data_IF_991889820028
#
_entry.id   IF_991889820028
#
_cell.length_a   1.000
_cell.length_b   1.000
_cell.length_c   1.000
_cell.angle_alpha   90.00
_cell.angle_beta   90.00
_cell.angle_gamma   90.00
#
_symmetry.space_group_name_H-M   'P 1'
#
loop_
_entity.id
_entity.type
_entity.pdbx_description
1 polymer ?
#
# COMPACT_ATOMS: atom_id res chain seq x y z
N UNK A 1 9.93 34.40 33.16
CA UNK A 1 10.36 33.62 31.51
C UNK A 1 10.47 35.77 31.22
N UNK A 2 11.49 35.69 30.14
CA UNK A 2 11.99 36.65 28.87
C UNK A 2 10.75 37.02 28.16
N UNK A 3 10.71 38.13 27.39
CA UNK A 3 9.75 38.16 26.15
C UNK A 3 10.83 36.68 25.30
N UNK A 4 12.20 36.50 25.55
CA UNK A 4 12.92 36.19 24.12
C UNK A 4 12.24 34.61 24.36
N UNK A 5 12.33 33.64 25.64
CA UNK A 5 12.15 32.61 25.76
C UNK A 5 11.10 32.30 25.29
N UNK A 6 9.62 32.99 25.62
CA UNK A 6 8.17 33.38 25.49
C UNK A 6 8.11 33.24 24.36
N UNK A 7 8.73 33.76 23.19
CA UNK A 7 9.01 33.23 21.27
C UNK A 7 9.56 32.22 21.15
N UNK A 8 10.57 31.37 22.18
CA UNK A 8 11.35 29.96 21.78
C UNK A 8 10.04 29.46 22.36
N UNK A 9 9.49 29.29 23.18
CA UNK A 9 7.93 28.53 23.81
C UNK A 9 7.12 28.58 22.45
N UNK A 10 6.86 29.39 22.12
CA UNK A 10 5.82 29.58 20.96
C UNK A 10 6.04 28.96 20.21
N UNK A 11 7.39 29.82 19.37
CA UNK A 11 7.50 28.38 18.50
C UNK A 11 8.15 27.03 18.75
N UNK A 12 8.85 26.73 19.72
CA UNK A 12 8.49 24.88 19.89
C UNK A 12 6.95 24.59 19.98
N UNK A 13 6.21 25.10 20.62
CA UNK A 13 4.56 24.80 20.59
C UNK A 13 4.31 24.74 18.95
N UNK A 14 4.77 25.71 18.45
CA UNK A 14 4.37 25.94 16.34
C UNK A 14 4.82 24.13 16.42
N UNK A 15 5.95 24.05 16.26
CA UNK A 15 7.01 23.42 15.13
C UNK A 15 6.10 21.89 15.80
N UNK A 16 5.99 21.58 16.93
CA UNK A 16 5.40 20.03 17.82
C UNK A 16 3.79 20.21 17.18
N UNK A 17 2.78 20.93 17.11
CA UNK A 17 1.52 21.24 16.63
C UNK A 17 1.96 20.36 14.80
N UNK A 18 2.34 21.53 14.11
CA UNK A 18 2.53 21.22 12.72
C UNK A 18 3.33 19.80 12.76
N UNK A 19 4.12 19.06 13.33
CA UNK A 19 4.48 17.33 13.20
C UNK A 19 3.23 16.59 13.30
N UNK A 20 2.94 16.87 14.44
CA UNK A 20 1.15 16.31 15.00
C UNK A 20 0.41 16.27 13.88
N UNK A 21 0.02 17.31 13.07
CA UNK A 21 -0.66 17.50 12.38
C UNK A 21 -0.43 16.22 11.47
N UNK A 22 1.06 16.78 10.68
CA UNK A 22 1.40 15.99 9.64
C UNK A 22 1.39 14.08 9.75
N UNK A 23 1.81 14.10 11.03
CA UNK A 23 1.63 12.62 11.49
C UNK A 23 0.40 12.25 11.54
N UNK A 24 -0.55 12.95 11.83
CA UNK A 24 -1.62 12.36 11.53
C UNK A 24 -2.41 12.09 10.30
N UNK A 25 -2.15 13.11 9.29
CA UNK A 25 -2.48 12.54 8.15
C UNK A 25 -1.49 11.64 7.75
N UNK A 26 -0.12 11.61 7.84
CA UNK A 26 0.58 10.01 7.40
C UNK A 26 -0.22 8.93 7.87
N UNK A 27 -0.57 8.78 9.27
CA UNK A 27 -0.97 7.41 9.93
C UNK A 27 -2.47 7.28 9.29
N UNK A 28 -2.99 8.24 8.84
CA UNK A 28 -4.26 8.22 7.74
C UNK A 28 -3.54 7.37 6.87
N UNK A 29 -3.10 7.84 6.27
CA UNK A 29 -2.97 7.15 4.93
C UNK A 29 -2.05 6.33 4.89
N UNK A 30 -1.14 5.63 5.89
CA UNK A 30 -0.67 4.43 6.39
C UNK A 30 -1.68 2.88 6.66
N UNK A 31 -2.82 3.90 7.49
CA UNK A 31 -4.15 2.83 7.58
C UNK A 31 -4.10 2.23 6.31
N UNK A 32 -4.83 3.62 5.53
CA UNK A 32 -5.64 2.71 3.96
C UNK A 32 -4.23 2.15 3.07
N UNK A 33 -3.02 2.45 3.32
CA UNK A 33 -2.04 1.77 2.67
C UNK A 33 -2.16 0.34 3.74
N UNK A 34 -2.46 -0.13 4.89
CA UNK A 34 -2.56 -1.21 5.10
C UNK A 34 -3.65 -2.18 5.00
N UNK A 35 -4.76 -1.56 4.77
CA UNK A 35 -6.16 -2.08 4.44
C UNK A 35 -5.53 -2.61 3.07
N UNK A 36 -4.96 -2.02 2.27
CA UNK A 36 -5.09 -2.37 0.59
C UNK A 36 -3.92 -3.46 0.46
N UNK A 37 -2.70 -3.48 1.41
CA UNK A 37 -1.83 -4.90 1.37
C UNK A 37 -2.36 -5.81 1.62
N UNK A 38 -3.26 -6.00 2.81
CA UNK A 38 -3.82 -6.70 3.63
C UNK A 38 -4.70 -7.61 2.61
N UNK A 39 -5.75 -6.59 1.93
CA UNK A 39 -6.75 -7.25 0.96
C UNK A 39 -5.86 -7.72 -0.36
N UNK A 40 -4.70 -7.29 -1.57
CA UNK A 40 -3.92 -7.11 -1.78
C UNK A 40 -3.57 -9.11 -2.30
N UNK A 41 -2.53 -9.08 -0.59
CA UNK A 41 -2.45 -10.39 -0.17
C UNK A 41 -3.08 -11.37 -0.35
N UNK A 42 -4.19 -11.41 0.28
CA UNK A 42 -5.13 -11.97 0.82
C UNK A 42 -5.85 -12.75 -0.28
N UNK A 43 -6.22 -11.54 -1.68
CA UNK A 43 -6.94 -12.04 -3.17
C UNK A 43 -5.86 -12.84 -3.67
N UNK A 44 -4.57 -12.67 -3.84
CA UNK A 44 -3.27 -12.91 -4.72
C UNK A 44 -3.12 -14.47 -3.85
N UNK A 45 -3.05 -14.73 -2.31
CA UNK A 45 -2.33 -15.85 -2.35
C UNK A 45 -4.00 -16.87 -2.46
N UNK A 46 -4.78 -16.68 -2.27
CA UNK A 46 -6.51 -17.28 -2.18
C UNK A 46 -6.67 -17.84 -3.83
N UNK A 47 -6.68 -16.71 -4.34
CA UNK A 47 -6.81 -17.36 -5.88
C UNK A 47 -5.59 -17.77 -6.31
N UNK A 48 -5.94 -18.93 -7.32
CA UNK A 48 -4.58 -19.57 -8.03
C UNK A 48 -4.11 -18.56 -9.02
N UNK A 49 -3.76 -17.29 -9.09
CA UNK A 49 -3.51 -16.05 -9.52
C UNK A 49 -1.71 -15.93 -9.40
N UNK A 50 -1.42 -16.98 -9.41
CA UNK A 50 0.25 -16.72 -9.25
C UNK A 50 0.72 -16.75 -10.86
N UNK A 51 0.44 -15.71 -12.09
CA UNK A 51 1.42 -15.36 -12.51
C UNK A 51 2.95 -14.60 -12.25
N UNK A 52 4.12 -14.96 -13.16
CA UNK A 52 5.23 -14.65 -12.27
C UNK A 52 5.09 -12.99 -12.43
N UNK A 53 4.41 -12.20 -13.06
CA UNK A 53 3.82 -10.83 -12.79
C UNK A 53 3.19 -10.27 -11.55
N UNK A 54 1.75 -11.17 -11.56
CA UNK A 54 1.52 -10.80 -10.50
C UNK A 54 2.49 -11.06 -9.10
N UNK A 55 3.32 -11.96 -8.82
CA UNK A 55 4.31 -12.48 -8.02
C UNK A 55 5.14 -11.40 -7.77
N UNK A 56 5.81 -10.82 -8.80
CA UNK A 56 7.02 -9.41 -8.57
C UNK A 56 5.70 -8.40 -8.42
N UNK A 57 5.04 -8.11 -8.89
CA UNK A 57 4.19 -6.80 -8.31
C UNK A 57 4.02 -6.73 -6.79
N UNK A 58 3.47 -8.56 -6.34
CA UNK A 58 3.19 -8.46 -4.92
C UNK A 58 4.31 -8.39 -4.05
N UNK A 59 5.92 -8.75 -4.34
CA UNK A 59 6.74 -8.70 -4.08
C UNK A 59 7.55 -6.78 -3.57
N UNK A 60 7.38 -6.26 -4.67
CA UNK A 60 7.67 -5.18 -4.73
C UNK A 60 6.54 -4.22 -4.10
N UNK A 61 5.24 -4.62 -4.25
CA UNK A 61 4.66 -4.15 -2.99
C UNK A 61 4.60 -4.11 -1.73
N UNK A 62 5.19 -5.52 -1.25
CA UNK A 62 5.51 -6.04 0.02
C UNK A 62 6.94 -5.30 0.66
N UNK A 63 7.40 -5.17 -0.11
CA UNK A 63 9.05 -4.43 0.12
C UNK A 63 8.70 -2.71 0.13
N UNK A 64 8.01 -1.86 -0.50
CA UNK A 64 7.27 -0.99 -0.52
C UNK A 64 6.41 -0.36 0.41
N UNK A 65 5.89 -1.34 0.88
CA UNK A 65 5.07 -1.46 2.36
C UNK A 65 6.02 -1.66 3.76
N UNK A 66 7.14 -2.47 3.71
CA UNK A 66 8.00 -2.49 4.95
C UNK A 66 8.75 -1.27 4.79
N UNK A 67 9.31 -0.40 3.71
CA UNK A 67 10.12 0.53 3.57
C UNK A 67 9.02 1.61 4.37
N UNK A 68 7.72 1.71 3.66
CA UNK A 68 6.75 2.66 4.30
C UNK A 68 6.67 2.85 5.76
N UNK A 69 6.19 1.42 6.41
CA UNK A 69 6.84 0.85 7.49
C UNK A 69 7.48 1.33 8.61
N UNK A 70 8.61 1.23 7.76
CA UNK A 70 9.97 1.80 8.47
C UNK A 70 10.24 3.46 8.82
N UNK A 71 9.97 3.39 7.46
CA UNK A 71 9.93 5.28 7.81
C UNK A 71 8.54 6.07 8.39
N UNK A 72 7.44 5.63 8.99
CA UNK A 72 6.25 6.03 9.75
C UNK A 72 7.04 5.84 11.42
N UNK A 73 7.69 4.65 11.61
CA UNK A 73 8.29 3.95 12.34
C UNK A 73 9.17 5.09 12.72
N UNK A 74 10.34 5.74 11.86
CA UNK A 74 11.03 6.57 12.42
C UNK A 74 10.03 7.94 12.62
N UNK A 75 9.52 8.42 11.97
CA UNK A 75 8.37 9.62 12.36
C UNK A 75 8.17 9.61 13.59
N UNK A 76 7.48 9.04 14.12
CA UNK A 76 7.08 8.38 15.49
C UNK A 76 8.17 8.62 16.32
N UNK A 77 9.74 7.97 16.19
CA UNK A 77 10.98 8.26 17.11
C UNK A 77 11.17 9.25 17.26
N UNK A 78 11.36 10.31 15.98
CA UNK A 78 12.08 11.23 15.86
C UNK A 78 10.83 12.10 17.05
N UNK A 79 9.42 12.22 16.55
CA UNK A 79 8.77 12.94 17.50
C UNK A 79 9.18 13.25 18.76
N UNK A 80 8.58 11.89 19.57
CA UNK A 80 8.90 11.73 20.79
C UNK A 80 10.76 11.68 21.39
N UNK A 81 11.66 12.08 20.31
CA UNK A 81 12.83 12.13 20.89
C UNK A 81 13.31 13.70 20.88
N UNK A 82 12.58 14.33 19.93
CA UNK A 82 12.17 15.76 19.91
C UNK A 82 11.43 16.37 21.18
N UNK A 83 10.34 15.54 21.48
CA UNK A 83 9.45 15.54 22.41
C UNK A 83 10.34 15.85 24.07
N UNK A 84 11.02 14.51 24.23
CA UNK A 84 12.04 14.08 25.31
C UNK A 84 13.12 14.77 25.85
N UNK A 85 13.89 15.44 24.33
CA UNK A 85 14.89 16.23 24.41
C UNK A 85 14.92 17.81 24.88
N UNK A 86 13.33 18.27 24.39
CA UNK A 86 13.25 19.62 24.84
C UNK A 86 12.39 19.49 25.78
N UNK A 87 11.70 19.14 26.25
CA UNK A 87 10.86 19.19 27.77
C UNK A 87 11.11 18.72 28.45
N UNK A 88 11.40 17.55 28.68
CA UNK A 88 11.84 16.44 29.90
C UNK A 88 13.22 15.90 30.15
N UNK A 89 13.90 15.95 29.02
CA UNK A 89 15.96 15.15 29.64
C UNK A 89 16.62 16.09 29.61
N UNK A 90 16.30 17.53 29.93
CA UNK A 90 17.17 18.35 30.18
C UNK A 90 16.76 20.28 30.60
N UNK A 91 16.10 19.48 31.98
CA UNK A 91 15.34 20.78 32.56
C UNK A 91 16.12 21.78 33.24
N UNK A 92 17.61 21.51 33.44
CA UNK A 92 18.60 22.82 34.03
C UNK A 92 19.07 23.43 32.45
N UNK A 93 18.42 22.85 31.32
CA UNK A 93 19.78 23.73 30.50
C UNK A 93 18.58 25.11 30.20
N UNK A 94 19.22 25.69 29.11
CA UNK A 94 18.59 26.74 28.72
C UNK A 94 17.67 26.16 27.49
N UNK A 95 16.43 26.61 26.59
CA UNK A 95 15.64 26.44 25.96
C UNK A 95 15.95 26.19 24.59
N UNK A 96 16.90 27.14 24.56
CA UNK A 96 17.93 27.83 22.92
C UNK A 96 18.87 26.31 22.87
N UNK A 97 19.97 25.46 23.44
CA UNK A 97 20.56 24.46 24.07
C UNK A 97 20.00 23.37 24.05
N UNK A 98 18.55 23.08 24.40
CA UNK A 98 17.84 22.03 24.13
C UNK A 98 17.36 21.62 22.93
N UNK A 99 17.13 22.67 21.92
CA UNK A 99 16.44 22.45 20.98
C UNK A 99 17.99 21.85 19.90
N UNK A 100 19.39 22.55 20.30
CA UNK A 100 20.02 21.91 19.55
C UNK A 100 20.60 20.27 20.11
N UNK A 101 20.63 19.96 21.27
CA UNK A 101 20.37 18.52 21.96
C UNK A 101 19.66 17.56 20.93
N UNK A 102 18.03 18.28 21.08
CA UNK A 102 17.60 17.36 20.48
C UNK A 102 17.56 17.29 18.99
N UNK A 103 17.81 18.26 17.87
CA UNK A 103 18.26 17.77 16.52
C UNK A 103 19.71 16.85 16.25
N UNK A 104 20.43 17.28 17.68
CA UNK A 104 21.20 16.43 17.38
C UNK A 104 21.48 14.69 17.68
N UNK A 105 19.86 14.45 18.56
CA UNK A 105 20.09 13.12 18.76
C UNK A 105 18.89 12.66 17.83
N UNK A 106 18.42 13.53 16.76
CA UNK A 106 17.31 12.75 15.91
C UNK A 106 17.89 12.78 14.46
N UNK A 107 19.16 13.60 14.15
CA UNK A 107 19.79 13.63 13.06
C UNK A 107 20.23 12.26 12.13
N UNK A 108 20.56 11.23 12.57
CA UNK A 108 20.63 10.18 12.12
C UNK A 108 19.58 9.25 11.88
N UNK A 109 18.52 9.45 12.08
CA UNK A 109 17.11 8.88 12.14
C UNK A 109 16.37 9.97 10.73
N UNK A 110 16.74 10.97 10.76
CA UNK A 110 16.17 12.03 10.05
C UNK A 110 17.28 11.51 8.55
N UNK A 111 18.48 11.46 8.33
CA UNK A 111 18.79 10.68 7.57
C UNK A 111 18.16 9.43 6.97
N UNK A 112 17.95 8.48 8.32
CA UNK A 112 17.63 7.02 7.48
C UNK A 112 16.27 7.15 6.82
N UNK A 113 15.44 8.47 7.10
CA UNK A 113 14.58 8.33 6.82
C UNK A 113 14.46 8.92 5.07
N UNK A 114 15.41 9.74 4.81
CA UNK A 114 15.67 10.65 3.32
C UNK A 114 16.47 9.38 2.93
N UNK A 115 16.51 7.87 3.14
CA UNK A 115 17.35 6.95 2.80
C UNK A 115 15.82 6.11 2.11
N UNK A 116 15.07 5.75 3.06
CA UNK A 116 13.96 5.06 3.25
C UNK A 116 12.73 5.36 2.01
N UNK A 117 12.84 7.00 2.25
CA UNK A 117 12.13 7.59 0.93
C UNK A 117 12.69 8.02 0.03
N UNK A 118 14.03 7.84 -0.55
CA UNK A 118 14.73 8.12 -1.72
C UNK A 118 14.50 6.46 -2.39
N UNK A 119 14.96 5.05 -1.38
CA UNK A 119 14.61 3.93 -1.52
C UNK A 119 13.10 3.79 -2.43
N UNK A 120 12.19 4.01 -2.12
CA UNK A 120 10.73 4.18 -1.98
C UNK A 120 10.41 4.66 -2.91
N UNK A 121 11.03 5.75 -3.83
CA UNK A 121 10.84 6.51 -4.60
C UNK A 121 11.18 6.27 -5.99
N UNK A 122 12.57 5.12 -5.98
CA UNK A 122 13.19 4.62 -6.82
C UNK A 122 12.43 3.21 -7.32
N UNK A 123 11.90 2.47 -6.23
CA UNK A 123 10.92 1.22 -6.46
C UNK A 123 9.77 1.80 -7.43
N UNK A 124 9.45 3.18 -6.78
CA UNK A 124 7.90 3.40 -7.27
C UNK A 124 7.84 3.81 -8.73
N UNK A 125 9.00 4.26 -8.75
CA UNK A 125 9.59 4.59 -10.34
C UNK A 125 9.76 3.26 -11.40
N UNK A 126 10.41 2.57 -10.83
CA UNK A 126 10.93 1.28 -11.81
C UNK A 126 9.20 0.25 -11.70
N UNK A 127 8.36 0.19 -10.91
CA UNK A 127 7.28 -0.56 -11.37
C UNK A 127 6.86 0.13 -12.45
N UNK A 128 6.93 1.27 -12.57
CA UNK A 128 6.00 1.90 -13.61
C UNK A 128 6.54 1.45 -15.24
N UNK A 129 8.09 1.90 -15.18
CA UNK A 129 8.62 1.07 -16.29
C UNK A 129 8.56 -0.57 -16.60
N UNK A 130 8.59 -0.94 -15.38
CA UNK A 130 8.19 -2.67 -15.38
C UNK A 130 6.58 -2.90 -16.33
N UNK A 131 5.62 -1.97 -15.67
CA UNK A 131 4.49 -2.14 -16.09
C UNK A 131 4.28 -1.88 -17.93
N UNK A 132 4.80 -0.69 -17.63
CA UNK A 132 5.29 -0.71 -19.57
C UNK A 132 6.16 -1.76 -20.44
N UNK A 133 7.21 -2.14 -19.55
CA UNK A 133 7.58 -3.30 -20.21
C UNK A 133 6.77 -4.69 -20.31
N UNK A 134 6.44 -4.80 -19.46
CA UNK A 134 5.55 -6.34 -19.50
C UNK A 134 4.24 -6.00 -20.67
N UNK A 135 4.04 -5.08 -20.68
CA UNK A 135 3.22 -4.97 -21.77
C UNK A 135 3.20 -4.56 -23.33
N UNK A 136 4.51 -4.00 -23.40
CA UNK A 136 5.17 -4.08 -24.98
C UNK A 136 5.99 -5.20 -24.86
N UNK A 137 5.80 -6.25 -24.75
CA UNK A 137 6.76 -7.80 -24.85
C UNK A 137 6.97 -7.82 -26.64
N UNK A 138 5.60 -7.79 -27.27
CA UNK A 138 6.40 -7.46 -29.26
C UNK A 138 7.14 -6.42 -29.38
N UNK A 139 7.14 -5.33 -29.31
CA UNK A 139 8.47 -4.19 -29.32
C UNK A 139 8.88 -3.02 -28.02
N UNK A 140 9.95 -4.24 -27.68
CA UNK A 140 10.53 -3.30 -26.04
C UNK A 140 11.13 -1.85 -26.68
N UNK A 141 11.36 -1.58 -27.84
CA UNK A 141 12.41 -0.31 -28.27
C UNK A 141 11.60 0.62 -27.47
N UNK A 142 10.24 0.75 -27.75
CA UNK A 142 9.54 1.62 -27.51
C UNK A 142 9.59 2.28 -25.65
N UNK A 143 9.86 0.87 -25.07
CA UNK A 143 10.75 1.09 -23.39
C UNK A 143 11.44 1.60 -23.15
N UNK A 144 12.43 1.93 -23.97
CA UNK A 144 13.66 2.53 -23.77
C UNK A 144 13.76 4.07 -23.41
N UNK A 145 12.44 4.69 -23.93
CA UNK A 145 13.05 5.86 -23.74
C UNK A 145 12.43 6.28 -22.26
N UNK A 146 11.36 5.18 -21.33
CA UNK A 146 10.72 5.69 -20.23
C UNK A 146 12.46 4.79 -19.22
N UNK A 147 12.98 3.95 -19.53
CA UNK A 147 14.26 3.45 -19.09
C UNK A 147 15.32 4.39 -18.52
N UNK A 148 15.29 5.25 -20.05
CA UNK A 148 16.47 5.86 -20.09
C UNK A 148 16.25 7.15 -18.72
N UNK A 149 15.21 7.11 -18.92
CA UNK A 149 14.49 8.40 -18.09
C UNK A 149 14.77 7.42 -16.28
N UNK A 150 14.23 6.79 -16.54
CA UNK A 150 14.85 6.40 -14.86
C UNK A 150 15.82 6.11 -14.50
N UNK A 151 16.36 5.64 -15.52
CA UNK A 151 18.18 5.59 -15.39
C UNK A 151 18.81 7.18 -14.64
N UNK A 152 18.35 8.18 -15.50
CA UNK A 152 18.46 9.29 -15.21
C UNK A 152 17.90 9.98 -13.85
N UNK A 153 16.75 9.47 -13.23
CA UNK A 153 15.49 9.82 -11.87
C UNK A 153 16.76 9.27 -11.09
N UNK A 154 17.12 7.71 -11.15
CA UNK A 154 17.93 6.65 -10.25
C UNK A 154 19.32 7.77 -9.97
N UNK A 155 19.73 8.26 -10.73
CA UNK A 155 21.91 9.57 -10.71
C UNK A 155 21.08 10.65 -9.60
N UNK A 156 19.96 11.28 -10.20
CA UNK A 156 20.21 12.37 -9.95
C UNK A 156 19.10 11.95 -8.29
N UNK A 157 18.61 11.31 -8.06
CA UNK A 157 18.12 10.97 -6.42
C UNK A 157 19.30 10.04 -5.46
N UNK A 158 20.37 9.59 -6.18
CA UNK A 158 21.83 9.53 -6.18
C UNK A 158 22.48 10.99 -4.98
N UNK A 159 22.77 12.11 -6.52
CA UNK A 159 23.02 12.99 -6.03
C UNK A 159 22.44 13.87 -4.69
N UNK A 160 20.75 13.95 -4.90
CA UNK A 160 20.05 14.29 -3.99
C UNK A 160 20.20 14.12 -2.49
N UNK A 161 19.74 12.59 -2.40
CA UNK A 161 20.35 11.84 -1.04
C UNK A 161 21.67 12.15 -0.38
N UNK A 162 22.86 12.27 -1.19
CA UNK A 162 24.02 12.70 -0.56
C UNK A 162 24.35 14.16 -0.20
N UNK A 163 23.36 15.19 -1.40
CA UNK A 163 23.60 16.24 -0.91
C UNK A 163 22.42 17.12 0.12
N UNK A 164 21.47 16.16 0.81
CA UNK A 164 20.83 16.06 1.47
C UNK A 164 21.65 15.61 2.86
N UNK A 165 22.17 14.40 3.13
CA UNK A 165 22.78 13.82 4.04
C UNK A 165 24.09 15.13 4.45
N UNK A 166 24.79 15.73 3.62
CA UNK A 166 25.86 16.36 3.35
C UNK A 166 25.29 17.57 4.25
N UNK A 167 23.95 18.01 3.91
CA UNK A 167 23.88 19.01 4.14
C UNK A 167 23.03 19.06 5.80
N UNK A 168 22.85 17.80 6.40
CA UNK A 168 22.22 17.56 7.30
C UNK A 168 23.52 17.86 8.42
N UNK A 169 24.34 16.92 8.05
CA UNK A 169 25.45 16.38 9.17
C UNK A 169 26.58 17.87 9.13
N UNK A 170 26.46 18.75 7.90
CA UNK A 170 27.55 20.15 7.93
C UNK A 170 26.66 21.32 7.57
N UNK A 171 25.72 21.37 7.56
CA UNK A 171 25.03 22.79 7.43
C UNK A 171 25.51 23.80 6.11
N UNK A 172 26.15 22.69 5.39
CA UNK A 172 27.54 23.71 4.61
C UNK A 172 26.79 23.49 2.86
N UNK A 173 25.51 22.88 2.62
CA UNK A 173 24.79 23.18 1.15
C UNK A 173 23.38 24.18 1.78
N UNK A 174 23.58 25.00 0.88
CA UNK A 174 22.70 26.15 0.47
C UNK A 174 21.27 25.58 0.25
N UNK A 175 19.92 26.50 0.55
CA UNK A 175 19.07 25.45 0.92
C UNK A 175 18.23 25.60 -0.87
N UNK A 176 18.99 26.72 -1.47
CA UNK A 176 18.83 27.09 -2.89
C UNK A 176 19.00 25.31 -3.94
N UNK A 177 20.27 25.10 -3.45
CA UNK A 177 21.26 24.04 -4.18
C UNK A 177 20.21 22.57 -3.67
N UNK A 178 19.69 22.20 -2.43
CA UNK A 178 18.85 21.06 -2.06
C UNK A 178 17.79 21.59 -2.62
N UNK A 179 16.66 22.40 -2.98
CA UNK A 179 15.48 22.12 -3.33
C UNK A 179 15.86 22.48 -5.01
N UNK A 180 16.70 22.86 -6.04
CA UNK A 180 17.11 22.50 -7.17
C UNK A 180 16.90 21.32 -7.58
N UNK A 181 17.76 20.41 -6.93
CA UNK A 181 18.10 18.90 -6.83
C UNK A 181 16.80 18.37 -7.19
N UNK A 182 16.01 18.39 -5.80
CA UNK A 182 15.07 17.52 -5.13
C UNK A 182 14.06 18.19 -6.41
N UNK A 183 13.80 19.52 -6.94
CA UNK A 183 12.63 19.58 -7.81
C UNK A 183 13.31 18.79 -9.27
N UNK A 184 14.57 19.08 -9.36
CA UNK A 184 14.59 17.82 -10.91
C UNK A 184 14.15 16.77 -10.42
N UNK A 185 14.48 15.88 -9.51
CA UNK A 185 14.59 14.76 -9.43
C UNK A 185 12.78 14.00 -9.06
N UNK A 186 11.63 15.38 -8.84
CA UNK A 186 10.74 14.87 -9.15
C UNK A 186 10.00 15.22 -10.44
N UNK A 187 10.81 16.40 -11.34
CA UNK A 187 10.71 16.43 -12.40
C UNK A 187 10.97 15.14 -13.24
N UNK A 188 12.23 14.97 -13.48
CA UNK A 188 12.80 13.27 -13.92
C UNK A 188 11.79 11.91 -14.08
N UNK A 189 11.07 11.88 -12.06
CA UNK A 189 9.95 10.83 -11.52
C UNK A 189 9.14 10.92 -12.36
N UNK A 190 8.46 12.32 -12.97
CA UNK A 190 7.40 12.91 -13.20
C UNK A 190 7.86 12.54 -14.63
N UNK A 191 8.30 12.73 -15.28
CA UNK A 191 8.58 12.72 -17.33
C UNK A 191 8.82 11.25 -17.03
N UNK A 192 9.44 10.45 -16.36
CA UNK A 192 9.51 8.88 -16.51
C UNK A 192 8.16 8.18 -16.63
N UNK A 193 7.17 8.79 -15.49
CA UNK A 193 5.92 8.34 -15.54
C UNK A 193 4.92 8.78 -16.24
N UNK A 194 4.99 9.76 -16.50
CA UNK A 194 4.38 10.46 -18.03
C UNK A 194 4.31 10.00 -18.94
N UNK A 195 5.79 9.10 -19.65
CA UNK A 195 6.02 8.89 -20.54
C UNK A 195 5.83 7.10 -20.71
N UNK A 196 5.98 6.20 -19.65
CA UNK A 196 5.42 4.91 -19.32
C UNK A 196 4.15 5.22 -19.61
N UNK A 197 3.13 5.84 -18.73
CA UNK A 197 1.41 5.90 -18.76
C UNK A 197 0.99 6.29 -20.11
N UNK A 198 1.85 6.72 -20.90
CA UNK A 198 1.40 7.43 -22.32
C UNK A 198 1.42 6.14 -22.81
N UNK A 199 2.76 5.34 -22.60
CA UNK A 199 3.32 3.83 -23.60
C UNK A 199 1.83 3.45 -23.09
N UNK A 200 1.58 2.97 -21.85
CA UNK A 200 0.83 2.19 -21.67
C UNK A 200 -0.74 2.65 -21.76
N UNK A 201 -1.61 3.89 -21.78
CA UNK A 201 -2.62 4.50 -22.57
C UNK A 201 -2.50 4.88 -24.41
N UNK A 202 -1.38 4.33 -25.16
CA UNK A 202 -1.25 4.12 -26.49
C UNK A 202 -1.78 2.81 -27.27
N UNK A 203 -1.00 1.34 -25.99
CA UNK A 203 -1.42 0.28 -26.10
C UNK A 203 -3.17 -0.10 -25.82
N UNK A 204 -3.30 0.87 -24.89
CA UNK A 204 -4.94 0.44 -24.61
C UNK A 204 -6.37 0.89 -25.53
N UNK A 205 -5.31 2.76 -26.35
CA UNK A 205 -5.95 2.96 -27.37
C UNK A 205 -6.00 2.14 -28.59
N UNK A 206 -4.82 1.39 -28.81
CA UNK A 206 -5.01 0.44 -30.41
C UNK A 206 -5.28 -0.67 -29.97
N UNK A 207 -5.58 -1.40 -28.61
CA UNK A 207 -6.24 -2.42 -28.49
C UNK A 207 -7.63 -2.17 -28.38
N UNK A 208 -8.16 -0.75 -28.16
CA UNK A 208 -9.25 -0.61 -28.42
C UNK A 208 -10.19 -0.72 -29.63
N UNK A 209 -9.32 -0.07 -30.73
CA UNK A 209 -9.16 0.21 -31.93
C UNK A 209 -9.34 -1.29 -32.61
N UNK A 210 -8.30 -1.55 -32.32
CA UNK A 210 -8.66 -3.31 -33.17
C UNK A 210 -9.75 -3.88 -32.96
N UNK A 211 -10.15 -4.21 -31.15
CA UNK A 211 -11.32 -4.46 -30.90
C UNK A 211 -12.39 -4.36 -32.28
N UNK A 212 -12.52 -2.71 -31.66
CA UNK A 212 -13.58 -1.88 -32.50
C UNK A 212 -13.69 -2.21 -34.25
N UNK A 213 -12.54 -2.49 -34.86
CA UNK A 213 -12.74 -2.90 -36.39
C UNK A 213 -12.92 -4.21 -36.18
N UNK A 214 -12.74 -5.04 -35.72
CA UNK A 214 -12.62 -6.85 -35.81
C UNK A 214 -13.85 -7.64 -35.10
N UNK A 215 -14.61 -6.96 -34.19
CA UNK A 215 -15.72 -7.47 -33.25
C UNK A 215 -17.00 -6.38 -33.63
N UNK A 216 -18.02 -6.74 -33.99
CA UNK A 216 -19.53 -6.68 -34.41
C UNK A 216 -19.75 -5.33 -33.19
N UNK A 217 -20.48 -4.74 -33.02
CA UNK A 217 -21.40 -3.67 -32.39
C UNK A 217 -21.94 -3.38 -31.23
N UNK A 218 -21.70 -4.54 -30.43
CA UNK A 218 -22.21 -5.18 -29.21
C UNK A 218 -21.18 -5.93 -27.87
N UNK A 219 -20.15 -5.81 -28.19
CA UNK A 219 -19.20 -6.45 -27.33
C UNK A 219 -18.91 -5.51 -26.04
N UNK A 220 -19.30 -5.58 -24.54
CA UNK A 220 -19.03 -5.12 -23.17
C UNK A 220 -17.58 -4.78 -23.14
N UNK A 221 -17.20 -3.93 -22.89
CA UNK A 221 -15.83 -3.61 -22.29
C UNK A 221 -15.25 -4.75 -22.34
N UNK A 222 -14.04 -5.18 -22.68
CA UNK A 222 -13.39 -6.77 -22.96
C UNK A 222 -12.53 -6.51 -21.14
N UNK A 223 -12.22 -8.21 -21.02
CA UNK A 223 -11.35 -7.60 -19.59
C UNK A 223 -10.58 -7.23 -19.39
N UNK A 224 -9.49 -7.08 -20.59
CA UNK A 224 -8.07 -6.75 -21.13
C UNK A 224 -8.66 -4.88 -21.21
N UNK A 225 -9.63 -4.90 -21.87
CA UNK A 225 -9.68 -2.85 -21.95
C UNK A 225 -9.73 -2.39 -20.48
N UNK A 226 -10.73 -2.92 -20.00
CA UNK A 226 -10.99 -2.95 -18.03
C UNK A 226 -9.89 -2.66 -17.51
N UNK A 227 -8.90 -3.28 -17.65
CA UNK A 227 -7.64 -3.53 -16.69
C UNK A 227 -6.89 -2.40 -17.55
N UNK A 228 -6.04 -2.43 -18.69
CA UNK A 228 -5.80 -0.99 -19.53
C UNK A 228 -6.15 0.14 -18.93
N UNK A 229 -7.79 0.49 -18.64
CA UNK A 229 -8.28 1.96 -18.53
C UNK A 229 -7.73 2.02 -16.81
N UNK A 230 -8.04 0.59 -16.00
CA UNK A 230 -7.62 0.86 -14.77
C UNK A 230 -5.75 1.35 -14.35
N UNK A 231 -5.13 0.87 -15.44
CA UNK A 231 -3.53 1.01 -15.59
C UNK A 231 -3.11 2.41 -16.07
N UNK A 232 -4.42 3.30 -17.13
CA UNK A 232 -3.89 4.54 -17.06
C UNK A 232 -4.67 5.37 -16.04
N UNK A 233 -5.56 5.00 -16.11
CA UNK A 233 -6.52 5.97 -14.54
C UNK A 233 -5.67 6.23 -13.40
N UNK A 234 -5.04 4.97 -12.74
CA UNK A 234 -4.19 5.23 -11.94
C UNK A 234 -2.69 5.65 -12.35
N UNK A 235 -2.14 5.80 -13.08
CA UNK A 235 -0.94 6.38 -13.68
C UNK A 235 -1.15 7.85 -13.58
N UNK A 236 -2.54 8.49 -14.25
CA UNK A 236 -2.66 9.72 -13.80
C UNK A 236 -2.74 10.18 -12.64
N UNK A 237 -3.38 9.60 -11.86
CA UNK A 237 -2.97 9.99 -9.93
C UNK A 237 -2.18 10.11 -9.67
N UNK A 238 -1.19 9.17 -9.96
CA UNK A 238 0.64 9.47 -9.61
C UNK A 238 0.96 10.42 -10.29
N UNK A 239 0.78 10.69 -11.59
CA UNK A 239 2.01 11.87 -12.42
C UNK A 239 1.19 12.96 -11.28
N UNK A 240 -0.01 13.31 -11.24
CA UNK A 240 -1.12 14.27 -10.63
C UNK A 240 -0.47 14.66 -9.22
N UNK A 241 0.23 13.61 -8.30
CA UNK A 241 -0.02 13.60 -7.18
C UNK A 241 2.18 14.43 -7.42
N UNK A 242 2.90 13.76 -8.28
CA UNK A 242 4.13 14.33 -8.44
C UNK A 242 4.31 15.78 -8.93
N UNK A 243 3.01 16.19 -10.12
CA UNK A 243 3.13 17.73 -9.94
C UNK A 243 3.10 18.52 -8.56
N UNK A 244 1.93 18.15 -8.24
CA UNK A 244 1.29 18.58 -6.82
C UNK A 244 2.52 19.40 -6.28
N UNK A 245 3.68 18.23 -5.66
CA UNK A 245 5.23 18.19 -5.19
C UNK A 245 5.93 19.04 -5.82
N UNK A 246 6.01 19.23 -7.44
CA UNK A 246 6.58 20.04 -8.19
C UNK A 246 6.08 21.26 -7.59
N UNK A 247 4.75 21.97 -7.89
CA UNK A 247 4.20 23.13 -7.67
C UNK A 247 4.41 23.43 -6.66
N UNK A 248 4.34 22.66 -5.61
CA UNK A 248 4.80 23.27 -3.93
C UNK A 248 6.21 23.38 -3.74
N UNK A 249 7.25 23.29 -4.27
CA UNK A 249 8.40 23.14 -4.55
C UNK A 249 8.45 25.01 -5.10
N UNK A 250 8.10 25.35 -6.08
CA UNK A 250 8.31 26.47 -6.45
C UNK A 250 7.09 27.59 -6.25
N UNK A 251 6.25 27.50 -5.34
CA UNK A 251 5.26 28.52 -4.64
C UNK A 251 6.16 28.79 -3.06
N UNK A 252 6.68 29.98 -3.23
CA UNK A 252 7.52 30.59 -2.02
C UNK A 252 6.19 31.00 -1.31
N UNK A 253 6.39 29.69 -0.77
CA UNK A 253 5.61 29.91 1.35
C UNK A 253 6.59 30.64 1.60
N UNK A 254 6.03 31.77 2.76
CA UNK A 254 7.04 32.45 3.21
C UNK A 254 8.26 31.73 4.52
N UNK A 255 9.45 32.35 3.82
CA UNK A 255 10.69 31.91 3.91
C UNK A 255 10.86 30.75 4.95
N UNK A 256 10.16 29.66 5.45
CA UNK A 256 10.57 28.52 6.17
C UNK A 256 10.84 27.09 5.54
N UNK A 257 11.80 26.93 5.66
CA UNK A 257 12.32 25.73 4.86
C UNK A 257 12.12 24.37 6.12
N UNK A 258 10.82 24.53 7.40
CA UNK A 258 10.33 23.64 7.62
C UNK A 258 8.17 24.21 7.76
N UNK A 259 7.90 24.41 6.48
CA UNK A 259 6.83 24.93 6.31
C UNK A 259 5.66 23.51 6.71
N UNK A 260 4.86 23.44 7.61
CA UNK A 260 3.87 22.54 8.02
C UNK A 260 3.37 21.70 6.71
N UNK A 261 3.29 22.38 5.52
CA UNK A 261 2.78 21.63 4.72
C UNK A 261 3.87 20.89 3.84
N UNK A 262 5.27 21.15 3.57
CA UNK A 262 6.18 20.51 2.99
C UNK A 262 6.15 19.24 4.36
N UNK A 263 6.43 19.34 5.11
CA UNK A 263 6.19 17.74 5.98
C UNK A 263 4.97 17.18 5.95
N UNK A 264 3.81 17.51 5.76
CA UNK A 264 2.70 16.63 5.19
C UNK A 264 2.92 15.95 4.03
N UNK A 265 3.57 16.96 3.33
CA UNK A 265 3.60 16.55 1.77
C UNK A 265 4.53 15.45 1.49
N UNK A 266 5.57 15.32 1.88
CA UNK A 266 6.66 14.65 2.27
C UNK A 266 5.93 13.49 2.73
N UNK A 267 6.13 13.49 3.92
CA UNK A 267 5.92 11.75 4.09
C UNK A 267 4.68 10.92 3.46
N UNK A 268 3.51 12.03 3.84
CA UNK A 268 2.43 11.34 2.71
C UNK A 268 2.61 11.22 1.39
N UNK A 269 3.58 11.17 1.08
CA UNK A 269 3.91 11.11 -0.28
C UNK A 269 4.88 9.66 -0.68
N UNK A 270 5.47 9.34 1.03
CA UNK A 270 5.89 7.87 1.02
C UNK A 270 4.97 6.53 1.01
N UNK A 271 3.37 6.98 1.49
CA UNK A 271 2.56 5.97 1.61
C UNK A 271 1.74 6.41 -0.13
N UNK A 272 1.73 7.21 -0.20
CA UNK A 272 0.99 7.28 -1.90
C UNK A 272 1.72 6.48 -2.85
N UNK A 273 3.31 6.61 -2.89
CA UNK A 273 4.07 5.68 -4.08
C UNK A 273 3.77 4.23 -3.75
N UNK A 274 3.62 3.86 -2.67
CA UNK A 274 3.01 1.91 -2.37
C UNK A 274 1.83 2.08 -2.70
N UNK A 275 0.33 2.98 -1.99
CA UNK A 275 -0.58 2.67 -2.20
C UNK A 275 -0.77 2.52 -3.61
N UNK A 276 -0.63 3.34 -4.83
CA UNK A 276 -0.78 3.06 -6.00
C UNK A 276 -0.54 1.87 -6.59
N UNK A 277 0.71 1.40 -6.71
CA UNK A 277 0.91 -0.60 -7.23
C UNK A 277 0.14 -1.30 -6.69
N UNK A 278 -0.52 -1.24 -5.35
CA UNK A 278 -0.95 -2.10 -4.44
C UNK A 278 -2.86 -1.91 -4.59
N UNK A 279 -2.69 -0.51 -5.59
CA UNK A 279 -4.30 -0.38 -5.83
C UNK A 279 -4.46 -0.83 -6.96
N UNK A 280 -3.78 -0.99 -7.79
CA UNK A 280 -3.49 -1.45 -9.33
C UNK A 280 -4.21 -3.50 -8.94
N UNK A 281 -3.44 -4.05 -8.03
CA UNK A 281 -3.69 -5.33 -7.52
C UNK A 281 -5.40 -5.33 -7.44
N UNK A 282 -5.31 -4.48 -6.65
CA UNK A 282 -6.58 -4.94 -6.01
C UNK A 282 -7.86 -4.60 -6.80
N UNK A 283 -7.29 -3.27 -7.86
CA UNK A 283 -8.76 -2.69 -8.66
C UNK A 283 -8.52 -4.35 -9.73
N UNK A 284 -7.60 -4.58 -10.18
CA UNK A 284 -7.70 -5.45 -11.36
C UNK A 284 -8.31 -6.87 -10.63
N UNK A 285 -7.81 -7.51 -9.58
CA UNK A 285 -8.50 -8.29 -9.12
C UNK A 285 -9.99 -8.48 -8.71
N UNK A 286 -10.40 -7.09 -8.54
CA UNK A 286 -12.42 -7.07 -8.17
C UNK A 286 -12.88 -6.95 -9.67
N UNK A 287 -12.39 -6.16 -10.71
CA UNK A 287 -12.55 -6.15 -11.76
C UNK A 287 -13.01 -7.61 -12.76
N UNK A 288 -11.62 -8.47 -12.11
CA UNK A 288 -11.78 -10.40 -12.76
C UNK A 288 -12.99 -10.44 -12.01
N UNK A 289 -13.40 -10.52 -10.77
CA UNK A 289 -14.24 -11.05 -9.62
C UNK A 289 -15.81 -10.51 -9.95
N UNK A 290 -15.84 -9.28 -10.67
CA UNK A 290 -16.89 -9.32 -11.39
C UNK A 290 -17.70 -9.77 -12.50
N UNK A 291 -16.74 -9.58 -13.04
CA UNK A 291 -16.09 -11.01 -14.41
C UNK A 291 -16.43 -12.36 -14.18
N UNK A 292 -16.01 -12.68 -13.41
CA UNK A 292 -16.32 -14.24 -13.20
C UNK A 292 -17.85 -14.44 -12.13
N UNK A 293 -17.99 -13.59 -12.20
CA UNK A 293 -19.37 -13.54 -11.26
C UNK A 293 -20.77 -14.73 -12.42
N UNK A 294 -21.32 -15.61 -12.19
CA UNK A 294 -22.26 -16.29 -12.80
C UNK A 294 -23.61 -15.61 -12.43
N UNK A 295 -23.88 -15.46 -13.35
CA UNK A 295 -25.36 -14.27 -13.82
C UNK A 295 -25.54 -13.16 -14.32
N UNK A 296 -23.96 -11.98 -14.54
CA UNK A 296 -23.87 -11.40 -15.18
C UNK A 296 -23.48 -11.52 -16.57
N UNK A 297 -23.76 -12.63 -16.74
CA UNK A 297 -23.33 -13.40 -18.27
C UNK A 297 -24.82 -13.26 -18.55
N UNK A 298 -25.14 -12.11 -19.33
CA UNK A 298 -26.39 -12.55 -20.28
C UNK A 298 -26.31 -13.46 -21.80
N UNK A 299 -26.94 -14.24 -21.35
CA UNK A 299 -27.10 -15.12 -22.62
C UNK A 299 -27.45 -14.93 -23.98
N UNK A 300 -26.18 -14.24 -24.69
CA UNK A 300 -27.15 -14.17 -26.01
C UNK A 300 -26.60 -15.36 -27.21
N UNK A 301 -27.41 -15.88 -27.04
CA UNK A 301 -27.59 -17.32 -27.72
C UNK A 301 -28.94 -17.08 -28.26
N UNK A 302 -29.07 -16.06 -29.04
CA UNK A 302 -30.43 -15.71 -30.05
C UNK A 302 -30.75 -17.04 -31.30
N UNK A 303 -31.57 -17.97 -30.83
CA UNK A 303 -32.46 -18.17 -31.97
C UNK A 303 -33.83 -19.07 -31.16
N UNK A 304 -34.87 -18.88 -31.13
CA UNK A 304 -36.17 -19.09 -31.06
C UNK A 304 -36.79 -19.04 -29.73
N UNK A 305 -38.03 -18.16 -29.58
CA UNK A 305 -38.99 -18.24 -28.73
C UNK A 305 -38.72 -17.75 -27.34
N UNK A 306 -39.71 -16.96 -26.90
CA UNK A 306 -39.93 -16.33 -25.93
C UNK A 306 -41.58 -16.21 -25.41
N UNK A 307 -42.32 -16.24 -24.47
CA UNK A 307 -42.29 -16.62 -23.34
C UNK A 307 -42.57 -18.00 -22.72
N UNK A 308 -42.10 -17.88 -21.24
CA UNK A 308 -43.28 -17.60 -19.82
C UNK A 308 -42.26 -18.26 -18.56
N UNK A 309 -42.68 -17.21 -17.67
CA UNK A 309 -42.02 -16.93 -16.32
C UNK A 309 -41.44 -17.97 -15.25
N UNK A 310 -40.71 -17.20 -14.36
CA UNK A 310 -40.46 -17.77 -13.13
C UNK A 310 -40.54 -16.78 -11.91
N UNK A 311 -41.76 -16.74 -11.07
CA UNK A 311 -41.76 -16.34 -9.85
C UNK A 311 -40.29 -16.77 -8.90
N UNK A 312 -40.34 -15.01 -8.66
CA UNK A 312 -39.68 -14.97 -6.97
C UNK A 312 -40.32 -15.22 -5.68
N UNK A 313 -40.79 -16.40 -5.63
CA UNK A 313 -41.00 -16.62 -3.87
C UNK A 313 -40.19 -16.39 -3.19
N UNK A 314 -40.38 -15.30 -1.61
CA UNK A 314 -39.91 -15.23 -1.00
C UNK A 314 -40.30 -15.75 0.23
N UNK A 315 -39.43 -16.93 1.11
CA UNK A 315 -40.25 -17.63 2.36
C UNK A 315 -40.83 -16.98 2.97
N UNK A 316 -42.39 -16.95 3.59
CA UNK A 316 -42.46 -16.50 4.63
C UNK A 316 -42.66 -17.31 5.75
N UNK A 317 -42.03 -16.89 6.80
CA UNK A 317 -41.43 -17.69 8.47
C UNK A 317 -43.35 -18.47 8.62
N UNK A 318 -43.32 -19.46 9.47
CA UNK A 318 -44.67 -20.06 9.97
C UNK A 318 -45.14 -19.36 11.28
N UNK A 319 -46.07 -18.88 11.31
CA UNK A 319 -46.94 -18.61 12.08
C UNK A 319 -47.38 -19.53 13.02
N UNK A 320 -47.00 -19.48 14.68
CA UNK A 320 -47.49 -20.33 15.84
C UNK A 320 -49.66 -20.60 15.61
N UNK A 321 -49.79 -21.15 15.79
CA UNK A 321 -51.87 -21.57 15.90
C UNK A 321 -51.60 -22.58 16.61
N UNK A 322 -52.47 -22.81 18.14
CA UNK A 322 -52.44 -23.24 18.93
C UNK A 322 -53.72 -24.46 19.17
N UNK A 323 -54.30 -25.68 19.32
CA UNK A 323 -55.10 -26.73 19.78
C UNK A 323 -56.16 -26.93 19.29
N UNK A 324 -56.59 -27.70 19.16
CA UNK A 324 -56.78 -28.98 20.56
C UNK A 324 -57.91 -30.16 19.74
N UNK A 325 -57.78 -31.37 20.51
CA UNK A 325 -58.48 -32.72 20.98
C UNK A 325 -58.31 -33.55 20.03
N UNK A 326 -57.93 -34.76 20.84
CA UNK A 326 -58.48 -35.81 21.70
C UNK A 326 -58.65 -36.87 20.43
N UNK A 327 -58.42 -38.17 20.30
CA UNK A 327 -58.30 -39.22 22.02
C UNK A 327 -57.83 -40.52 21.22
N UNK A 328 -57.69 -41.31 21.55
CA UNK A 328 -56.18 -43.02 21.86
C UNK A 328 -56.64 -44.19 21.66
N UNK A 329 -55.97 -45.29 21.15
CA UNK A 329 -55.48 -46.38 21.28
C UNK A 329 -55.48 -47.35 20.40
N UNK A 330 -54.00 -47.90 19.86
CA UNK A 330 -54.07 -49.17 20.12
C UNK A 330 -52.60 -49.24 19.76
N UNK A 331 -52.11 -50.30 20.94
CA UNK A 331 -50.60 -50.54 21.10
C UNK A 331 -50.30 -51.92 20.89
N UNK A 332 -49.12 -52.35 20.39
CA UNK A 332 -48.17 -53.67 20.54
C UNK A 332 -47.00 -53.54 21.04
N UNK A 333 -46.73 -54.15 22.18
CA UNK A 333 -45.24 -54.01 23.00
C UNK A 333 -44.95 -55.37 22.99
N UNK A 334 -43.18 -55.16 22.27
CA UNK A 334 -42.29 -56.21 22.70
C UNK A 334 -41.64 -56.18 23.43
N UNK A 335 -41.08 -56.62 24.29
CA UNK A 335 -40.29 -57.51 25.63
C UNK A 335 -38.47 -56.84 25.06
N UNK A 336 -37.96 -56.35 26.31
CA UNK A 336 -36.62 -56.38 26.31
C UNK A 336 -36.62 -57.49 27.12
N UNK A 337 -35.04 -57.59 28.21
CA UNK A 337 -33.66 -57.21 28.08
C UNK A 337 -32.72 -58.29 28.27
N UNK A 338 -31.52 -58.64 28.93
CA UNK A 338 -30.56 -56.95 29.26
C UNK A 338 -29.21 -57.66 29.38
N UNK A 339 -28.18 -56.74 29.43
CA UNK A 339 -26.98 -56.32 30.07
C UNK A 339 -26.17 -57.55 30.18
N UNK A 340 -24.42 -56.56 30.05
CA UNK A 340 -23.53 -56.72 31.15
C UNK A 340 -22.70 -56.38 30.75
N UNK A 341 -21.76 -54.90 31.68
CA UNK A 341 -21.26 -54.28 32.04
C UNK A 341 -19.73 -54.87 32.35
N UNK A 342 -18.67 -54.38 32.52
CA UNK A 342 -16.66 -54.53 33.17
C UNK A 342 -15.95 -54.13 32.19
N UNK A 343 -15.09 -53.07 32.19
CA UNK A 343 -14.47 -52.71 33.49
C UNK A 343 -13.20 -53.12 33.78
N UNK A 344 -11.80 -52.60 33.99
CA UNK A 344 -10.49 -52.84 34.45
C UNK A 344 -10.23 -53.43 33.78
N UNK A 345 -8.30 -53.73 33.77
CA UNK A 345 -7.34 -53.14 34.78
C UNK A 345 -5.88 -53.08 33.89
N UNK A 346 -5.04 -51.99 34.02
CA UNK A 346 -4.45 -51.63 34.51
C UNK A 346 -3.33 -53.17 35.01
N UNK A 347 -2.18 -53.01 34.46
CA UNK A 347 -0.90 -53.33 35.45
C UNK A 347 0.28 -53.44 34.65
N UNK A 348 1.58 -52.68 34.87
CA UNK A 348 3.18 -52.71 35.19
C UNK A 348 3.79 -54.12 33.98
N UNK A 349 4.55 -53.79 33.93
CA UNK A 349 6.17 -53.45 34.38
C UNK A 349 7.37 -53.26 33.42
N UNK A 350 8.12 -52.04 34.09
CA UNK A 350 9.67 -52.38 34.39
C UNK A 350 10.51 -52.33 33.27
N UNK A 351 11.14 -51.21 33.06
CA UNK A 351 13.10 -51.34 32.29
C UNK A 351 14.01 -51.99 33.10
N UNK A 352 14.94 -52.03 32.84
CA UNK A 352 15.68 -51.19 32.66
C UNK A 352 17.04 -50.73 31.58
N UNK A 353 17.30 -49.16 31.95
CA UNK A 353 18.50 -48.72 32.18
C UNK A 353 19.76 -48.80 30.89
N UNK A 354 20.13 -47.62 30.39
CA UNK A 354 22.23 -47.63 30.46
C UNK A 354 22.59 -48.16 29.20
N UNK A 355 23.98 -47.73 28.43
CA UNK A 355 24.70 -46.37 28.64
C UNK A 355 25.40 -46.19 27.68
N UNK A 356 25.71 -45.22 27.41
CA UNK A 356 27.13 -44.50 27.06
C UNK A 356 27.80 -44.12 25.68
N UNK A 357 27.97 -43.34 25.36
CA UNK A 357 29.68 -42.72 24.38
C UNK A 357 29.37 -42.44 23.03
N UNK A 358 29.50 -41.46 22.26
CA UNK A 358 30.45 -40.73 22.36
C UNK A 358 31.62 -41.38 21.29
N UNK A 359 31.45 -40.30 19.87
CA UNK A 359 32.78 -40.31 19.06
C UNK A 359 32.53 -39.39 18.06
N UNK A 360 32.21 -38.11 17.60
CA UNK A 360 34.01 -37.67 17.64
C UNK A 360 34.23 -38.17 15.71
N UNK A 361 34.13 -36.99 14.48
CA UNK A 361 35.17 -37.03 13.87
C UNK A 361 34.68 -35.76 13.23
#
# INVERSE_FOLDING_TARGET
MTPREAQQLQHAGSVILNNAIALSLQAFFYGVYTILIIFSTYHLVQKDMRSRANIIMLMATLVMFAVSTSHAALDMVILIQQFVSIFIGHPDLPLATRFIVANNAVIGYEIGQTYLYTINGILSDAVVVWRAWVLWQDNRKLVLAPLVLLLGSLCILCVQIGLQTASDLTDSIPPNALNKVRTSSWALSLATNTVATSLIGYKAWSHRRFLKANLSHGSRKTKVEKVLAILVETGLFYCLQQAIMIGMGYIPLPDNPRSPVSSVLNGVSVHLAGIYPTMIIVLVNFQRSIMDTPGVSLNVSGSGTMPIASHLSFATPPAMSARSDMLPKRGTVHFEPPERTGFGQEDLELGPAALEKSRTG
#
